data_IF_675644489145
#
_entry.id   IF_675644489145
#
_cell.length_a   1.000
_cell.length_b   1.000
_cell.length_c   1.000
_cell.angle_alpha   90.00
_cell.angle_beta   90.00
_cell.angle_gamma   90.00
#
_symmetry.space_group_name_H-M   'P 1'
#
loop_
_entity.id
_entity.type
_entity.pdbx_description
1 polymer ?
#
# COMPACT_ATOMS: atom_id res chain seq x y z
N UNK A 1 -11.27 5.19 27.57
CA UNK A 1 -10.85 4.33 26.75
C UNK A 1 -9.59 3.80 26.09
N UNK A 2 -8.73 3.09 26.01
CA UNK A 2 -7.38 3.38 25.56
C UNK A 2 -7.25 4.07 24.11
N UNK A 3 -6.39 4.71 24.36
CA UNK A 3 -6.41 5.62 23.25
C UNK A 3 -5.90 4.25 21.94
N UNK A 4 -6.52 4.66 20.48
CA UNK A 4 -6.10 3.58 19.52
C UNK A 4 -4.77 3.59 19.34
N UNK A 5 -3.82 4.28 19.70
CA UNK A 5 -2.37 3.95 19.50
C UNK A 5 -2.16 4.47 17.83
N UNK A 6 -2.89 5.12 17.49
CA UNK A 6 -2.92 6.03 15.99
C UNK A 6 -1.71 6.66 15.69
N UNK A 7 -1.06 5.70 14.65
CA UNK A 7 0.09 6.12 13.89
C UNK A 7 0.08 6.04 12.68
N UNK A 8 0.84 7.15 11.77
CA UNK A 8 1.10 7.25 10.22
C UNK A 8 0.97 5.74 9.61
N UNK A 9 1.95 4.86 10.39
CA UNK A 9 1.90 3.83 9.56
C UNK A 9 0.95 2.80 9.75
N UNK A 10 0.64 2.80 10.62
CA UNK A 10 -1.19 2.04 11.27
C UNK A 10 -2.16 2.24 10.40
N UNK A 11 -2.26 3.50 10.01
CA UNK A 11 -3.03 3.74 9.09
C UNK A 11 -2.95 3.36 7.71
N UNK A 12 -2.05 3.62 7.39
CA UNK A 12 -1.19 3.03 6.05
C UNK A 12 -1.15 2.01 5.83
N UNK A 13 -1.08 1.09 6.75
CA UNK A 13 -1.36 -0.42 6.75
C UNK A 13 -2.83 -0.94 6.64
N UNK A 14 -3.44 -0.23 7.14
CA UNK A 14 -4.79 -0.46 7.18
C UNK A 14 -5.87 -0.12 5.98
N UNK A 15 -4.91 1.18 5.37
CA UNK A 15 -5.33 1.12 3.86
C UNK A 15 -5.18 0.55 3.06
N UNK A 16 -4.10 0.29 2.68
CA UNK A 16 -3.61 -0.96 2.08
C UNK A 16 -4.21 -2.54 1.80
N UNK A 17 -4.41 -2.80 3.28
CA UNK A 17 -5.62 -4.00 3.68
C UNK A 17 -6.96 -3.50 3.04
N UNK A 18 -7.02 -2.54 3.30
CA UNK A 18 -8.56 -2.10 2.36
C UNK A 18 -8.64 -1.74 1.39
N UNK A 19 -7.34 -1.41 0.66
CA UNK A 19 -7.43 -1.89 -0.92
C UNK A 19 -7.47 -2.89 -1.41
N UNK A 20 -6.70 -3.60 -0.97
CA UNK A 20 -6.78 -5.37 -1.43
C UNK A 20 -8.13 -6.15 -1.43
N UNK A 21 -9.10 -5.72 -0.08
CA UNK A 21 -10.02 -6.04 0.23
C UNK A 21 -11.23 -5.63 -0.66
N UNK A 22 -11.08 -4.60 -1.01
CA UNK A 22 -12.69 -4.11 -1.69
C UNK A 22 -11.69 -2.51 -2.80
N UNK A 23 -11.08 -2.66 -3.13
CA UNK A 23 -10.20 -2.03 -3.92
C UNK A 23 -9.71 -0.44 -3.83
N UNK A 24 -9.00 -0.01 -4.37
CA UNK A 24 -8.27 1.27 -3.88
C UNK A 24 -9.13 2.59 -3.58
N UNK A 25 -10.44 2.58 -4.72
CA UNK A 25 -11.09 3.40 -4.24
C UNK A 25 -12.34 3.45 -3.17
N UNK A 26 -12.33 1.98 -2.62
CA UNK A 26 -12.64 1.86 -1.30
C UNK A 26 -12.09 2.59 0.31
N UNK A 27 -11.06 3.03 -0.47
CA UNK A 27 -9.90 3.83 0.73
C UNK A 27 -10.22 5.40 0.68
N UNK A 28 -10.63 5.55 1.93
CA UNK A 28 -11.13 6.81 2.18
C UNK A 28 -11.18 6.82 3.49
N UNK A 29 -11.07 8.38 3.88
CA UNK A 29 -10.70 8.59 5.46
C UNK A 29 -11.74 7.86 6.23
N UNK A 30 -13.09 8.23 5.87
CA UNK A 30 -14.19 7.78 6.74
C UNK A 30 -14.48 6.49 7.14
N UNK A 31 -14.01 5.20 5.95
CA UNK A 31 -13.58 3.91 6.15
C UNK A 31 -12.46 3.66 7.02
N UNK A 32 -11.50 3.82 7.05
CA UNK A 32 -10.73 3.94 8.36
C UNK A 32 -11.27 4.56 9.15
N UNK A 33 -11.63 5.78 9.39
CA UNK A 33 -12.34 6.20 10.45
C UNK A 33 -13.31 5.14 11.55
N UNK A 34 -14.15 4.52 10.90
CA UNK A 34 -15.07 3.46 11.17
C UNK A 34 -14.24 2.02 11.01
N UNK A 35 -13.38 1.45 10.42
CA UNK A 35 -12.15 0.75 10.64
C UNK A 35 -11.80 0.85 12.65
N UNK A 36 -10.89 1.77 12.53
CA UNK A 36 -10.44 2.00 13.95
C UNK A 36 -11.36 2.80 15.12
N UNK A 37 -12.62 2.83 14.78
CA UNK A 37 -13.53 3.47 15.84
C UNK A 37 -13.29 4.68 15.84
N UNK A 38 -12.75 5.52 15.41
CA UNK A 38 -12.18 7.21 15.83
C UNK A 38 -13.12 7.83 14.70
N UNK A 39 -13.17 9.03 15.42
CA UNK A 39 -13.81 10.09 13.87
C UNK A 39 -12.99 10.74 13.17
N UNK A 40 -13.67 10.81 11.84
CA UNK A 40 -12.34 11.34 10.53
C UNK A 40 -11.36 12.45 11.16
N UNK A 41 -11.72 13.04 11.49
CA UNK A 41 -10.99 14.22 12.27
C UNK A 41 -9.77 13.68 12.88
N UNK A 42 -9.44 12.60 13.81
CA UNK A 42 -8.28 12.24 14.28
C UNK A 42 -7.29 11.27 12.80
N UNK A 43 -7.79 11.41 11.90
CA UNK A 43 -6.93 10.74 11.01
C UNK A 43 -6.54 12.03 10.29
N UNK A 44 -6.70 12.56 10.08
CA UNK A 44 -6.15 13.91 9.76
C UNK A 44 -4.72 14.19 10.50
N UNK A 45 -4.71 13.92 11.68
CA UNK A 45 -2.91 13.93 12.19
C UNK A 45 -1.96 13.45 11.83
N UNK A 46 -2.55 12.72 10.89
CA UNK A 46 -1.69 11.31 10.31
C UNK A 46 -1.30 11.81 8.98
N UNK A 47 -2.55 11.90 8.00
CA UNK A 47 -2.82 12.10 6.79
C UNK A 47 -3.15 12.99 6.55
N UNK A 48 -2.23 13.88 5.50
CA UNK A 48 -3.29 15.42 5.14
C UNK A 48 -3.85 15.46 4.34
N UNK A 49 -4.06 14.32 3.85
CA UNK A 49 -5.91 14.23 2.59
C UNK A 49 -5.53 12.86 2.16
N UNK A 50 -7.25 12.12 1.15
CA UNK A 50 -6.91 11.29 0.68
C UNK A 50 -6.15 10.60 -0.26
N UNK A 51 -5.47 11.82 -1.07
CA UNK A 51 -4.23 11.82 -2.54
C UNK A 51 -3.14 11.25 -1.38
N UNK A 52 -2.51 12.17 -0.04
CA UNK A 52 -1.93 11.76 0.55
C UNK A 52 -1.44 10.45 1.08
N UNK A 53 -2.44 9.90 1.88
CA UNK A 53 -2.90 8.76 2.05
C UNK A 53 -2.32 7.08 0.76
N UNK A 54 -3.48 7.16 -0.25
CA UNK A 54 -2.85 6.79 -1.63
C UNK A 54 -1.61 6.71 -1.97
N UNK A 55 -1.11 8.23 -2.17
CA UNK A 55 0.60 7.82 -2.64
C UNK A 55 1.30 7.12 -1.19
N UNK A 56 1.08 7.20 0.21
CA UNK A 56 1.79 6.87 1.01
C UNK A 56 1.26 4.72 0.71
N UNK A 57 0.20 4.42 0.39
CA UNK A 57 0.23 3.18 0.11
C UNK A 57 0.99 2.95 -0.93
N UNK A 58 0.92 3.37 -2.03
CA UNK A 58 1.76 3.32 -2.99
C UNK A 58 3.38 3.17 -2.79
N UNK A 59 3.65 3.87 -1.86
CA UNK A 59 5.20 3.75 -1.37
C UNK A 59 5.23 2.26 -0.46
N UNK A 60 4.18 2.47 0.07
CA UNK A 60 4.64 0.87 0.83
C UNK A 60 4.34 -0.18 -0.09
N UNK A 61 3.39 -0.12 -0.78
CA UNK A 61 3.67 -1.31 -1.74
C UNK A 61 4.60 -1.32 -2.80
N UNK A 62 4.89 -0.44 -3.05
CA UNK A 62 6.54 -0.11 -4.18
C UNK A 62 7.58 -0.81 -3.35
N UNK A 63 7.84 -0.27 -2.06
CA UNK A 63 8.65 -1.06 -0.96
C UNK A 63 8.59 -2.63 -1.08
N UNK A 64 7.56 -3.18 -0.26
CA UNK A 64 7.01 -4.63 -0.36
C UNK A 64 7.46 -5.27 -1.94
N UNK A 65 7.12 -4.63 -2.74
CA UNK A 65 7.05 -5.38 -4.45
C UNK A 65 8.76 -5.32 -4.58
N UNK A 66 9.47 -4.11 -4.23
CA UNK A 66 11.05 -3.50 -3.98
C UNK A 66 11.75 -5.33 -3.74
N UNK A 67 11.09 -5.53 -2.64
CA UNK A 67 12.08 -6.72 -1.34
C UNK A 67 11.58 -7.17 -2.20
N UNK A 68 10.69 -7.90 -2.47
CA UNK A 68 10.31 -9.32 -3.15
C UNK A 68 11.01 -9.87 -4.59
N UNK A 69 10.97 -8.85 -5.09
CA UNK A 69 11.90 -8.89 -6.52
C UNK A 69 12.91 -9.40 -6.35
N UNK A 70 13.79 -8.13 -5.43
CA UNK A 70 15.31 -8.37 -4.88
C UNK A 70 15.35 -9.45 -4.49
N UNK A 71 14.78 -10.05 -3.24
CA UNK A 71 15.06 -11.57 -3.08
C UNK A 71 14.75 -12.57 -4.34
N UNK A 72 13.70 -12.35 -5.09
CA UNK A 72 13.60 -13.96 -6.83
C UNK A 72 14.88 -13.18 -7.33
N UNK A 73 15.63 -12.58 -7.49
CA UNK A 73 16.61 -12.48 -8.34
C UNK A 73 17.73 -12.51 -7.80
N UNK A 74 18.37 -12.77 -6.58
CA UNK A 74 19.49 -12.83 -5.88
C UNK A 74 20.18 -13.91 -6.23
N UNK A 75 21.45 -13.71 -6.98
CA UNK A 75 22.49 -14.72 -7.37
C UNK A 75 21.91 -15.31 -8.75
N UNK A 76 20.75 -14.72 -9.22
CA UNK A 76 20.71 -15.04 -10.73
C UNK A 76 21.17 -13.79 -11.80
N UNK A 77 21.01 -14.18 -13.08
CA UNK A 77 21.49 -13.72 -14.01
C UNK A 77 20.70 -14.04 -15.17
N UNK A 78 20.99 -12.68 -16.21
CA UNK A 78 20.39 -12.89 -17.93
C UNK A 78 18.76 -13.49 -17.65
N UNK A 79 18.56 -14.66 -18.64
CA UNK A 79 17.37 -15.00 -18.80
C UNK A 79 16.36 -15.35 -17.69
N UNK A 80 16.90 -16.11 -16.36
CA UNK A 80 16.84 -16.40 -15.62
C UNK A 80 16.45 -15.60 -14.51
N UNK A 81 16.85 -14.31 -14.04
CA UNK A 81 17.26 -13.18 -13.18
C UNK A 81 15.77 -12.81 -13.75
N UNK A 82 15.76 -12.82 -15.33
CA UNK A 82 14.57 -11.70 -15.91
C UNK A 82 12.88 -12.53 -15.75
N UNK A 83 13.25 -14.03 -15.87
CA UNK A 83 11.99 -14.64 -15.09
C UNK A 83 11.73 -14.52 -13.82
N UNK A 84 12.51 -14.77 -13.03
CA UNK A 84 12.46 -14.56 -11.53
C UNK A 84 11.57 -13.20 -11.49
N UNK A 85 12.33 -11.67 -12.13
CA UNK A 85 11.84 -10.70 -11.72
C UNK A 85 10.30 -10.87 -12.37
N UNK A 86 9.65 -11.22 -13.22
CA UNK A 86 8.20 -10.99 -13.89
C UNK A 86 7.68 -11.94 -13.42
N UNK A 87 8.12 -12.87 -12.63
CA UNK A 87 7.24 -13.93 -11.62
C UNK A 87 7.20 -13.54 -10.70
N UNK A 88 7.65 -12.88 -9.87
CA UNK A 88 7.92 -11.92 -8.45
C UNK A 88 6.64 -11.42 -8.55
N UNK A 89 6.97 -10.02 -9.55
CA UNK A 89 6.22 -9.12 -10.12
C UNK A 89 4.82 -8.95 -10.06
N UNK A 90 4.46 -10.12 -10.84
CA UNK A 90 3.24 -11.10 -11.17
C UNK A 90 2.50 -11.63 -10.19
N UNK A 91 3.43 -12.14 -9.48
CA UNK A 91 2.74 -12.82 -8.30
C UNK A 91 2.47 -11.84 -7.13
N UNK A 92 3.03 -10.87 -6.88
CA UNK A 92 2.27 -9.94 -6.01
C UNK A 92 1.53 -8.82 -6.44
N UNK A 93 1.23 -8.48 -7.57
CA UNK A 93 0.28 -8.58 -8.29
C UNK A 93 -1.18 -9.01 -8.19
N UNK A 94 -1.47 -10.05 -8.76
CA UNK A 94 -1.94 -11.16 -8.12
C UNK A 94 -2.13 -11.21 -6.59
N UNK A 95 -1.48 -11.35 -5.86
CA UNK A 95 -1.74 -11.33 -4.31
C UNK A 95 -2.71 -10.19 -3.76
N UNK A 96 -1.53 -9.14 -4.11
CA UNK A 96 -1.99 -7.77 -3.92
C UNK A 96 -2.49 -7.25 -4.95
N UNK A 97 -4.09 -6.83 -5.08
CA UNK A 97 -4.96 -5.84 -6.17
C UNK A 97 -4.48 -4.84 -6.29
N UNK A 98 -5.16 -4.47 -4.80
CA UNK A 98 -5.19 -3.25 -4.45
C UNK A 98 -4.42 -2.20 -4.08
N UNK A 99 -3.24 -2.56 -3.34
CA UNK A 99 -1.53 -2.16 -3.37
C UNK A 99 -0.95 -1.96 -4.78
N UNK A 100 -1.23 -2.72 -5.63
CA UNK A 100 -0.42 -3.13 -6.79
C UNK A 100 -1.34 -2.05 -7.80
N UNK A 101 -2.78 -1.43 -7.55
CA UNK A 101 -3.11 -0.81 -8.56
C UNK A 101 -3.04 0.84 -8.01
N UNK A 102 -2.28 0.80 -6.02
CA UNK A 102 -1.92 2.34 -5.57
C UNK A 102 -0.43 2.49 -6.31
N UNK A 103 0.22 1.50 -6.86
CA UNK A 103 1.38 1.90 -7.57
C UNK A 103 1.28 2.13 -8.77
N UNK A 104 0.30 2.41 -9.21
CA UNK A 104 0.19 2.95 -10.88
C UNK A 104 -0.46 3.90 -10.82
N UNK A 105 -0.90 4.63 -10.00
CA UNK A 105 -1.72 5.73 -9.15
C UNK A 105 -0.67 6.87 -10.14
N UNK A 106 -1.17 7.97 -10.98
CA UNK A 106 0.09 9.08 -11.62
C UNK A 106 0.05 9.71 -10.39
N UNK A 107 1.31 9.83 -9.63
CA UNK A 107 1.69 10.70 -8.91
C UNK A 107 2.47 12.49 -9.55
N UNK A 108 1.39 13.36 -9.48
CA UNK A 108 2.12 14.45 -10.06
C UNK A 108 3.25 14.88 -9.59
N UNK A 109 4.39 15.52 -9.82
CA UNK A 109 5.11 15.47 -8.92
C UNK A 109 5.02 17.33 -8.67
N UNK A 110 4.89 17.56 -7.67
CA UNK A 110 5.02 18.80 -6.70
C UNK A 110 5.80 19.60 -7.58
#
# INVERSE_FOLDING_TARGET
MPRVGLTTDRVVAAAADLADASGLEAVTVSALARHFGVKDASLYTHVRNLQDLRVRVALLAGGELIEEIAQAVAGRAGKEALAAFAGAYRAYALRHPGRYAATQIRVEQA
#
